data_IF_403067043591
#
_entry.id   IF_403067043591
#
_cell.length_a   1.000
_cell.length_b   1.000
_cell.length_c   1.000
_cell.angle_alpha   90.00
_cell.angle_beta   90.00
_cell.angle_gamma   90.00
#
_symmetry.space_group_name_H-M   'P 1'
#
loop_
_entity.id
_entity.type
_entity.pdbx_description
1 polymer ?
#
# COMPACT_ATOMS: atom_id res chain seq x y z
N UNK A 1 4.95 7.53 -32.76
CA UNK A 1 4.15 6.68 -31.77
C UNK A 1 3.01 7.64 -30.85
N UNK A 2 1.67 8.00 -30.97
CA UNK A 2 1.11 8.66 -30.03
C UNK A 2 1.03 8.39 -29.26
N UNK A 3 1.65 8.98 -28.00
CA UNK A 3 1.35 8.62 -26.63
C UNK A 3 0.08 8.69 -26.40
N UNK A 4 -0.39 7.70 -26.21
CA UNK A 4 -1.84 7.30 -24.84
C UNK A 4 -1.74 7.86 -23.97
N UNK A 5 -1.42 9.23 -23.40
CA UNK A 5 -2.24 8.61 -22.14
C UNK A 5 -3.19 8.33 -21.83
N UNK A 6 -3.75 7.64 -21.51
CA UNK A 6 -4.81 6.80 -21.11
C UNK A 6 -5.11 7.35 -19.78
N UNK A 7 -5.89 8.64 -20.13
CA UNK A 7 -6.49 9.35 -18.80
C UNK A 7 -7.61 7.92 -18.00
N UNK A 8 -7.55 7.54 -17.24
CA UNK A 8 -7.59 6.37 -16.42
C UNK A 8 -8.85 7.57 -15.13
N UNK A 9 -9.36 6.96 -14.46
CA UNK A 9 -10.26 7.54 -12.89
C UNK A 9 -9.91 6.93 -11.75
N UNK A 10 -9.15 8.11 -10.75
CA UNK A 10 -8.67 7.25 -9.58
C UNK A 10 -9.77 6.87 -8.87
N UNK A 11 -9.86 5.82 -8.62
CA UNK A 11 -10.91 5.04 -7.72
C UNK A 11 -10.81 5.92 -6.38
N UNK A 12 -9.68 6.78 -5.71
CA UNK A 12 -9.45 6.81 -4.30
C UNK A 12 -10.16 8.68 -4.26
N UNK A 13 -9.57 9.40 -5.37
CA UNK A 13 -9.68 10.63 -4.92
C UNK A 13 -10.92 11.16 -6.03
N UNK A 14 -11.29 9.94 -7.40
CA UNK A 14 -12.68 10.42 -7.86
C UNK A 14 -11.72 11.73 -9.20
N UNK A 15 -11.08 11.64 -10.05
CA UNK A 15 -10.19 12.33 -10.60
C UNK A 15 -9.93 11.76 -11.80
N UNK A 16 -10.12 12.48 -13.24
CA UNK A 16 -9.69 11.88 -14.66
C UNK A 16 -8.28 11.98 -14.42
N UNK A 17 -7.38 11.29 -14.08
CA UNK A 17 -5.95 11.53 -14.42
C UNK A 17 -5.09 10.39 -14.79
N UNK A 18 -3.75 10.64 -14.92
CA UNK A 18 -3.16 9.18 -15.33
C UNK A 18 -2.97 8.59 -14.16
N UNK A 19 -3.61 7.14 -14.42
CA UNK A 19 -3.94 5.89 -13.56
C UNK A 19 -2.90 4.80 -13.33
N UNK A 20 -2.93 4.01 -11.91
CA UNK A 20 -1.97 3.02 -12.12
C UNK A 20 -2.68 1.88 -11.84
N UNK A 21 -2.34 1.03 -12.02
CA UNK A 21 -3.29 -0.23 -11.09
C UNK A 21 -2.27 -1.02 -9.84
N UNK A 22 -3.19 -0.37 -8.46
CA UNK A 22 -2.98 -0.96 -7.56
C UNK A 22 -3.38 -2.32 -7.37
N UNK A 23 -2.79 -3.08 -6.40
CA UNK A 23 -2.82 -4.30 -6.03
C UNK A 23 -2.60 -4.55 -4.43
N UNK A 24 -4.25 -4.07 -3.57
CA UNK A 24 -3.98 -4.17 -2.51
C UNK A 24 -3.74 -5.60 -1.26
N UNK A 25 -3.92 -5.96 -0.45
CA UNK A 25 -3.99 -6.92 0.42
C UNK A 25 -5.23 -7.83 0.43
N UNK A 26 -6.00 -7.41 0.13
CA UNK A 26 -7.36 -8.32 -0.12
C UNK A 26 -7.71 -8.84 -1.77
N UNK A 27 -6.32 -8.59 -2.45
CA UNK A 27 -6.58 -8.72 -4.36
C UNK A 27 -7.39 -7.69 -4.76
N UNK A 28 -7.68 -6.45 -3.80
CA UNK A 28 -8.20 -5.27 -4.22
C UNK A 28 -7.71 -4.74 -5.80
N UNK A 29 -8.21 -4.56 -6.87
CA UNK A 29 -7.45 -4.14 -8.07
C UNK A 29 -8.06 -2.79 -7.90
N UNK A 30 -7.34 -1.91 -8.54
CA UNK A 30 -8.04 -0.57 -7.91
C UNK A 30 -7.02 0.05 -9.08
N UNK A 31 -7.40 1.49 -9.70
CA UNK A 31 -6.90 2.45 -10.55
C UNK A 31 -6.26 3.89 -9.35
N UNK A 32 -5.50 3.88 -9.67
CA UNK A 32 -5.11 5.15 -8.56
C UNK A 32 -3.75 6.23 -9.39
N UNK A 33 -4.26 7.39 -9.07
CA UNK A 33 -3.30 8.27 -9.40
C UNK A 33 -2.22 8.28 -9.09
N UNK A 34 -0.88 8.37 -8.94
CA UNK A 34 0.48 8.68 -8.25
C UNK A 34 0.28 8.26 -6.77
N UNK A 35 -0.39 10.06 -6.22
CA UNK A 35 -0.22 10.03 -5.61
C UNK A 35 -1.13 9.94 -4.69
N UNK A 36 -2.22 8.99 -5.20
CA UNK A 36 -3.11 7.67 -4.14
C UNK A 36 -2.53 6.42 -4.05
N UNK A 37 -1.53 6.25 -5.08
CA UNK A 37 -1.36 4.94 -4.67
C UNK A 37 0.21 4.83 -3.94
N UNK A 38 0.75 6.25 -3.62
CA UNK A 38 1.89 6.47 -3.16
C UNK A 38 1.47 5.87 -1.70
N UNK A 39 0.09 7.06 -1.13
CA UNK A 39 -0.68 6.98 0.19
C UNK A 39 -0.66 5.54 0.61
N UNK A 40 -1.52 4.16 -0.45
CA UNK A 40 -1.78 2.89 -0.03
C UNK A 40 -0.71 2.06 0.32
N UNK A 41 0.17 2.41 -0.78
CA UNK A 41 2.01 1.82 -0.32
C UNK A 41 2.29 2.21 0.71
N UNK A 42 2.19 3.48 1.12
CA UNK A 42 3.29 3.75 2.21
C UNK A 42 2.28 3.08 4.19
N UNK A 43 0.94 3.02 3.38
CA UNK A 43 -0.08 2.62 4.87
C UNK A 43 0.28 1.19 4.78
N UNK A 44 0.46 0.38 4.26
CA UNK A 44 1.10 -1.04 3.96
C UNK A 44 2.30 -1.38 4.24
N UNK A 45 3.64 -0.27 3.90
CA UNK A 45 4.34 -0.51 4.97
C UNK A 45 4.43 0.14 6.49
N UNK A 46 4.05 0.61 6.48
CA UNK A 46 3.76 1.51 7.66
C UNK A 46 3.33 -0.43 8.71
N UNK A 47 1.89 -0.90 8.65
CA UNK A 47 1.35 -1.80 8.96
C UNK A 47 2.96 -3.01 8.87
N UNK A 48 3.33 -3.48 7.95
CA UNK A 48 3.68 -4.36 8.28
C UNK A 48 5.18 -3.96 9.47
N UNK A 49 5.82 -2.66 8.86
CA UNK A 49 6.71 -2.29 10.01
C UNK A 49 6.27 -2.59 11.55
N UNK A 50 4.92 -2.34 11.90
CA UNK A 50 4.18 -2.10 13.21
C UNK A 50 3.74 -3.71 13.47
N UNK A 51 3.91 -4.97 12.71
CA UNK A 51 3.82 -5.82 13.24
C UNK A 51 5.12 -6.95 13.00
N UNK A 52 5.74 -6.28 12.39
CA UNK A 52 7.54 -6.48 12.44
C UNK A 52 7.94 -6.21 14.06
N UNK A 53 7.75 -4.81 14.34
CA UNK A 53 8.11 -4.94 15.94
C UNK A 53 7.07 -5.49 17.29
N UNK A 54 5.92 -5.72 16.77
CA UNK A 54 5.61 -6.20 17.83
C UNK A 54 5.88 -7.63 17.52
N UNK A 55 6.25 -8.51 16.66
CA UNK A 55 6.83 -9.66 16.54
C UNK A 55 8.16 -10.14 17.05
N UNK A 56 9.51 -9.21 16.78
CA UNK A 56 10.11 -8.44 17.90
C UNK A 56 10.15 -8.22 19.30
N UNK A 57 9.54 -7.63 19.77
CA UNK A 57 8.81 -7.42 20.82
C UNK A 57 8.30 -8.94 22.04
N UNK A 58 7.60 -9.48 21.00
CA UNK A 58 6.98 -10.91 21.34
C UNK A 58 8.43 -11.73 21.68
N UNK A 59 9.35 -12.20 20.57
CA UNK A 59 10.45 -12.49 20.81
C UNK A 59 11.71 -12.58 21.73
N UNK A 60 11.87 -11.06 22.35
CA UNK A 60 12.36 -10.31 22.95
C UNK A 60 11.51 -10.93 24.44
N UNK A 61 10.45 -11.30 24.23
CA UNK A 61 9.46 -11.62 25.22
C UNK A 61 9.02 -12.58 25.95
N UNK A 62 10.30 -13.61 26.31
CA UNK A 62 10.57 -14.90 27.24
C UNK A 62 11.58 -14.45 28.09
N UNK A 63 11.61 -14.13 29.33
CA UNK A 63 12.59 -14.22 30.15
C UNK A 63 12.10 -15.90 30.78
N UNK A 64 12.40 -16.95 29.69
CA UNK A 64 12.75 -18.68 30.48
C UNK A 64 13.56 -18.42 31.52
N UNK A 65 13.27 -18.03 32.40
CA UNK A 65 13.93 -18.85 33.83
C UNK A 65 15.24 -18.91 33.86
N UNK A 66 16.02 -18.05 34.34
CA UNK A 66 17.74 -18.64 35.05
C UNK A 66 17.58 -18.09 36.21
#
# INVERSE_FOLDING_TARGET
>A
MTDSTDVGWCSSCNKAVETNKYHGPDSQKMELCKACYDQYVAKEMLQYWKDHIEEEKRRAGTPESA
#
